data_IF_287998073136
#
_entry.id   IF_287998073136
#
_cell.length_a   1.000
_cell.length_b   1.000
_cell.length_c   1.000
_cell.angle_alpha   90.00
_cell.angle_beta   90.00
_cell.angle_gamma   90.00
#
_symmetry.space_group_name_H-M   'P 1'
#
loop_
_entity.id
_entity.type
_entity.pdbx_description
1 polymer ?
#
# COMPACT_ATOMS: atom_id res chain seq x y z
N UNK A 1 -16.44 2.28 14.20
CA UNK A 1 -17.16 3.55 15.13
C UNK A 1 -17.84 5.00 14.91
N UNK A 2 -17.78 5.74 15.68
CA UNK A 2 -18.47 7.07 15.65
C UNK A 2 -17.73 8.07 16.63
N UNK A 3 -16.81 8.83 15.95
CA UNK A 3 -16.27 9.73 16.79
C UNK A 3 -17.46 11.07 15.97
N UNK A 4 -17.60 11.18 17.23
CA UNK A 4 -18.27 12.84 17.60
C UNK A 4 -17.10 13.72 18.07
N UNK A 5 -17.14 15.02 16.76
CA UNK A 5 -16.57 16.29 17.40
C UNK A 5 -16.93 17.31 17.01
N UNK A 6 -16.44 18.41 17.45
CA UNK A 6 -16.97 19.84 17.40
C UNK A 6 -15.42 20.44 16.53
N UNK A 7 -16.26 21.95 16.04
CA UNK A 7 -15.19 22.44 15.33
C UNK A 7 -16.07 23.94 15.78
N UNK A 8 -14.61 24.57 16.28
CA UNK A 8 -14.31 26.25 16.53
C UNK A 8 -13.78 26.45 15.52
N UNK A 9 -14.56 28.11 15.13
CA UNK A 9 -13.89 29.03 14.75
C UNK A 9 -14.04 30.20 15.26
N UNK A 10 -13.48 31.65 14.85
CA UNK A 10 -13.50 32.84 15.70
C UNK A 10 -14.95 33.36 15.69
N UNK A 11 -15.99 32.98 14.77
CA UNK A 11 -17.47 33.50 14.71
C UNK A 11 -18.46 32.74 15.04
N UNK A 12 -18.01 31.27 15.41
CA UNK A 12 -18.71 30.19 15.28
C UNK A 12 -18.81 28.90 15.67
N UNK A 13 -19.38 27.89 16.18
CA UNK A 13 -19.21 26.63 16.72
C UNK A 13 -20.11 25.45 16.00
N UNK A 14 -19.56 24.99 15.51
CA UNK A 14 -19.98 24.00 14.82
C UNK A 14 -19.71 22.66 15.06
N UNK A 15 -21.05 22.12 16.00
CA UNK A 15 -21.16 20.29 16.46
C UNK A 15 -21.58 19.73 15.68
N UNK A 16 -22.00 18.31 16.24
CA UNK A 16 -22.23 16.96 15.52
C UNK A 16 -21.44 16.93 14.04
N UNK A 17 -20.07 16.94 13.96
CA UNK A 17 -19.58 16.33 13.11
C UNK A 17 -18.56 14.94 13.63
N UNK A 18 -19.61 13.61 12.99
CA UNK A 18 -19.36 12.41 12.94
C UNK A 18 -18.15 11.85 12.17
N UNK A 19 -17.36 11.69 12.49
CA UNK A 19 -16.20 10.97 12.38
C UNK A 19 -16.32 9.30 11.92
N UNK A 20 -16.58 8.63 10.76
CA UNK A 20 -16.47 7.23 11.21
C UNK A 20 -14.98 6.76 10.91
N UNK A 21 -14.89 5.55 11.55
CA UNK A 21 -13.23 5.41 12.00
C UNK A 21 -13.22 4.18 13.11
N UNK A 22 -12.57 3.61 13.31
CA UNK A 22 -12.33 2.20 13.92
C UNK A 22 -11.07 2.49 15.13
N UNK A 23 -10.33 3.77 14.87
CA UNK A 23 -9.28 4.22 15.39
C UNK A 23 -9.76 4.79 16.70
N UNK A 24 -9.59 4.70 17.94
CA UNK A 24 -9.72 5.29 19.40
C UNK A 24 -8.49 6.52 19.39
N UNK A 25 -8.59 6.94 20.73
CA UNK A 25 -8.49 8.30 21.04
C UNK A 25 -7.99 9.50 19.86
N UNK A 26 -8.78 9.58 18.94
CA UNK A 26 -8.43 10.94 18.25
C UNK A 26 -9.34 12.01 18.88
N UNK A 27 -9.13 13.60 18.56
CA UNK A 27 -9.68 14.50 19.13
C UNK A 27 -10.43 14.87 18.71
N UNK A 28 -11.22 15.31 19.95
CA UNK A 28 -12.99 15.64 20.28
C UNK A 28 -13.20 17.02 20.13
N UNK A 29 -12.79 17.97 20.03
CA UNK A 29 -12.57 19.32 19.99
C UNK A 29 -11.21 20.22 18.98
N UNK A 30 -11.70 20.39 17.89
CA UNK A 30 -11.14 21.04 16.89
C UNK A 30 -11.19 22.12 16.41
N UNK A 31 -10.49 23.41 16.65
CA UNK A 31 -10.24 24.73 15.94
C UNK A 31 -9.66 24.97 14.85
N UNK A 32 -10.89 25.63 14.34
CA UNK A 32 -9.98 26.65 13.12
C UNK A 32 -8.67 27.05 13.16
N UNK A 33 -7.65 26.59 11.80
CA UNK A 33 -6.83 27.43 11.35
C UNK A 33 -6.72 27.87 10.46
N UNK A 34 -6.78 27.28 8.92
CA UNK A 34 -6.56 27.72 7.93
C UNK A 34 -7.66 27.26 6.42
N UNK A 35 -7.79 27.40 5.70
CA UNK A 35 -7.65 26.79 4.60
C UNK A 35 -6.68 26.03 4.08
N UNK A 36 -6.89 24.92 3.13
CA UNK A 36 -5.17 24.55 2.66
C UNK A 36 -5.72 23.63 1.37
N UNK A 37 -4.76 23.29 0.71
CA UNK A 37 -4.81 22.20 -0.49
C UNK A 37 -4.51 21.25 0.12
N UNK A 38 -5.54 20.18 0.44
CA UNK A 38 -5.59 19.17 0.69
C UNK A 38 -4.31 18.02 0.10
N UNK A 39 -4.12 18.45 -1.31
CA UNK A 39 -3.27 17.39 -2.18
C UNK A 39 -1.87 17.75 -1.49
N UNK A 40 -1.54 19.15 -1.57
CA UNK A 40 -0.27 18.92 -1.23
C UNK A 40 0.15 18.79 -0.21
N UNK A 41 -0.40 18.21 1.18
CA UNK A 41 -0.46 17.67 2.31
C UNK A 41 0.68 16.68 1.89
N UNK A 42 2.63 16.69 2.71
CA UNK A 42 3.04 15.57 2.44
C UNK A 42 2.00 14.24 3.26
N UNK A 43 2.79 13.78 2.43
CA UNK A 43 2.09 11.91 3.04
C UNK A 43 2.75 11.24 4.38
N UNK A 44 3.37 11.56 4.49
CA UNK A 44 4.49 11.46 5.54
C UNK A 44 3.85 11.63 7.08
N UNK A 45 3.31 13.15 6.66
CA UNK A 45 2.54 13.64 8.15
C UNK A 45 0.84 12.96 8.48
N UNK A 46 0.60 12.11 7.05
CA UNK A 46 -0.85 11.50 7.46
C UNK A 46 -0.70 10.71 8.48
N UNK A 47 -1.24 10.71 9.91
CA UNK A 47 -1.40 9.51 10.93
C UNK A 47 -2.21 8.49 11.39
N UNK A 48 -3.71 9.34 10.32
CA UNK A 48 -4.62 8.13 10.26
C UNK A 48 -5.81 8.94 9.38
N UNK A 49 -6.09 8.03 8.73
CA UNK A 49 -7.41 7.76 7.45
C UNK A 49 -7.37 8.17 6.24
N UNK A 50 -7.93 8.17 4.85
CA UNK A 50 -9.22 9.06 5.42
C UNK A 50 -10.46 8.24 5.74
N UNK A 51 -11.17 9.23 6.38
CA UNK A 51 -12.50 8.61 7.12
C UNK A 51 -13.65 9.03 6.57
N UNK A 52 -14.71 9.32 6.66
CA UNK A 52 -15.78 9.58 5.70
C UNK A 52 -16.82 11.02 7.51
N UNK A 53 -17.06 11.93 6.85
CA UNK A 53 -17.67 12.87 7.58
C UNK A 53 -18.78 13.22 7.29
N UNK A 54 -19.68 13.08 8.42
CA UNK A 54 -21.35 12.73 8.22
C UNK A 54 -21.27 14.31 9.78
N UNK A 55 -22.61 14.55 9.61
CA UNK A 55 -23.75 15.42 10.35
C UNK A 55 -25.10 15.40 10.00
N UNK A 56 -25.95 16.15 11.16
CA UNK A 56 -27.30 16.12 11.54
C UNK A 56 -27.52 17.32 11.33
N UNK A 57 -25.95 18.02 11.44
CA UNK A 57 -26.70 19.75 11.64
C UNK A 57 -26.48 20.27 10.54
N UNK A 58 -27.47 21.11 10.30
CA UNK A 58 -27.68 22.18 9.17
C UNK A 58 -26.96 22.93 8.97
N UNK A 59 -26.37 23.66 10.11
CA UNK A 59 -25.39 24.88 10.04
C UNK A 59 -24.04 24.41 9.76
N UNK A 60 -23.35 23.18 10.07
CA UNK A 60 -22.66 22.81 10.18
C UNK A 60 -22.06 21.74 8.71
N UNK A 61 -23.47 21.32 8.10
CA UNK A 61 -23.24 20.99 6.95
C UNK A 61 -23.27 22.51 5.56
N UNK A 62 -23.96 23.29 5.72
CA UNK A 62 -23.40 24.37 5.11
C UNK A 62 -22.39 24.80 5.13
N UNK A 63 -21.90 24.69 6.42
CA UNK A 63 -20.76 25.24 6.46
C UNK A 63 -19.45 24.47 5.62
N UNK A 64 -19.21 22.77 5.59
CA UNK A 64 -18.47 22.65 4.85
C UNK A 64 -19.06 22.80 3.30
N UNK A 65 -20.35 22.58 2.87
CA UNK A 65 -20.58 22.72 1.59
C UNK A 65 -19.94 24.00 1.35
N UNK A 66 -20.04 25.20 2.21
CA UNK A 66 -19.92 26.78 1.46
C UNK A 66 -18.29 26.66 1.38
N UNK A 67 -17.69 26.47 1.99
CA UNK A 67 -16.06 26.61 2.46
C UNK A 67 -15.03 25.14 1.78
N UNK A 68 -16.01 24.09 1.14
CA UNK A 68 -14.64 23.16 0.59
C UNK A 68 -15.67 22.74 -0.51
N UNK A 69 -16.89 22.52 -0.41
CA UNK A 69 -17.31 22.09 -1.92
C UNK A 69 -17.63 23.58 -2.73
N UNK A 70 -17.66 24.78 -2.35
CA UNK A 70 -17.81 25.55 -3.38
C UNK A 70 -16.31 26.18 -3.66
N UNK A 71 -15.68 25.35 -3.12
CA UNK A 71 -14.02 26.08 -3.23
C UNK A 71 -13.52 25.15 -4.89
N UNK A 72 -12.19 25.73 -5.47
CA UNK A 72 -11.74 24.61 -6.14
C UNK A 72 -11.35 23.34 -5.55
N UNK A 73 -11.38 22.39 -6.95
CA UNK A 73 -11.00 20.93 -6.70
C UNK A 73 -10.13 20.15 -5.44
N UNK A 74 -9.19 21.49 -4.97
CA UNK A 74 -8.77 20.70 -3.75
C UNK A 74 -8.55 21.00 -2.58
N UNK A 75 -9.50 21.82 -2.37
CA UNK A 75 -9.57 22.62 -0.95
C UNK A 75 -9.83 22.08 -0.09
N UNK A 76 -8.81 22.35 1.49
CA UNK A 76 -9.36 21.38 2.76
C UNK A 76 -9.65 22.37 3.54
N UNK A 77 -10.04 22.33 4.71
CA UNK A 77 -9.56 23.20 6.00
C UNK A 77 -8.93 21.89 6.86
N UNK A 78 -8.02 23.07 7.70
CA UNK A 78 -6.81 22.49 8.54
C UNK A 78 -7.46 22.63 10.00
N UNK A 79 -7.99 22.34 11.29
CA UNK A 79 -8.26 22.26 12.40
C UNK A 79 -7.41 21.70 12.72
N UNK A 80 -6.71 22.31 14.12
CA UNK A 80 -6.08 21.91 15.28
C UNK A 80 -6.72 21.78 16.73
N UNK A 81 -5.89 20.27 16.96
CA UNK A 81 -7.12 19.93 18.68
C UNK A 81 -6.59 20.51 19.42
N UNK A 82 -7.24 20.91 20.32
CA UNK A 82 -7.19 21.55 21.27
C UNK A 82 -5.84 21.49 22.58
N UNK A 83 -6.17 19.77 22.41
CA UNK A 83 -5.69 19.07 23.51
C UNK A 83 -4.33 18.85 23.08
N UNK A 84 -3.91 18.05 22.06
CA UNK A 84 -2.97 17.74 21.57
C UNK A 84 -2.72 18.06 20.21
N UNK A 85 -1.14 18.09 19.74
CA UNK A 85 -0.82 18.39 19.08
C UNK A 85 -0.85 17.99 17.65
N UNK A 86 -1.87 17.30 17.45
CA UNK A 86 -3.17 16.76 16.31
C UNK A 86 -3.96 17.69 15.33
N UNK A 87 -3.68 17.87 14.21
CA UNK A 87 -4.56 17.87 13.26
C UNK A 87 -5.02 17.36 12.67
N UNK A 88 -6.47 17.83 12.29
CA UNK A 88 -7.26 16.91 11.38
C UNK A 88 -7.72 18.01 9.81
N UNK A 89 -7.43 17.06 8.80
CA UNK A 89 -8.24 18.17 7.80
C UNK A 89 -9.12 17.69 7.04
N UNK A 90 -9.95 18.45 7.24
CA UNK A 90 -11.25 17.91 6.20
C UNK A 90 -11.80 18.82 4.74
N UNK A 91 -11.78 17.95 3.82
CA UNK A 91 -11.61 17.61 2.59
C UNK A 91 -13.10 17.49 1.90
N UNK A 92 -13.21 17.85 0.38
CA UNK A 92 -14.33 16.98 -0.10
C UNK A 92 -13.65 16.39 -1.60
N UNK A 93 -13.93 15.37 -1.25
CA UNK A 93 -14.25 14.25 -2.83
C UNK A 93 -14.85 14.48 -4.08
N UNK A 94 -14.45 13.96 -5.24
CA UNK A 94 -14.92 13.81 -6.37
C UNK A 94 -16.93 13.93 -6.42
N UNK A 95 -17.49 13.35 -5.47
CA UNK A 95 -18.94 13.32 -4.80
C UNK A 95 -19.31 14.17 -4.64
N UNK A 96 -18.58 15.19 -3.82
CA UNK A 96 -18.64 16.08 -2.69
C UNK A 96 -19.23 15.40 -1.10
N UNK A 97 -19.08 14.48 -1.02
CA UNK A 97 -18.52 13.66 0.16
C UNK A 97 -17.33 14.26 1.06
N UNK A 98 -17.75 14.56 2.20
CA UNK A 98 -16.45 15.31 3.21
C UNK A 98 -16.14 13.83 3.38
N UNK A 99 -14.18 14.34 3.64
CA UNK A 99 -13.77 13.10 4.34
C UNK A 99 -12.67 13.92 5.41
N UNK A 100 -12.35 13.17 6.32
CA UNK A 100 -11.34 13.48 7.54
C UNK A 100 -10.16 13.06 7.06
N UNK A 101 -8.98 13.39 7.66
CA UNK A 101 -7.79 12.65 7.63
C UNK A 101 -6.83 13.41 9.09
N UNK A 102 -6.33 12.83 9.88
CA UNK A 102 -5.47 13.74 10.61
C UNK A 102 -4.05 13.54 10.22
N UNK A 103 -3.18 14.60 10.95
CA UNK A 103 -1.70 14.76 10.19
C UNK A 103 -1.55 15.16 12.08
N UNK A 104 0.12 14.41 12.02
CA UNK A 104 0.85 14.80 13.19
C UNK A 104 2.06 15.01 13.08
N UNK A 105 2.80 16.07 13.52
CA UNK A 105 3.88 16.88 12.94
C UNK A 105 5.23 16.81 13.90
N UNK A 106 4.54 15.86 15.53
CA UNK A 106 5.51 14.97 16.25
C UNK A 106 6.77 14.56 15.55
N UNK A 107 6.39 14.05 14.30
CA UNK A 107 7.15 13.24 13.18
C UNK A 107 8.54 13.80 12.62
N UNK A 108 7.92 15.51 12.43
CA UNK A 108 9.36 16.62 11.94
C UNK A 108 10.38 16.93 13.20
N UNK A 109 9.52 16.67 14.43
CA UNK A 109 10.54 16.90 15.58
C UNK A 109 11.19 15.87 15.55
N UNK A 110 11.13 14.31 15.45
CA UNK A 110 11.82 13.25 15.64
C UNK A 110 12.59 13.37 14.32
N UNK A 111 12.60 14.08 13.26
CA UNK A 111 12.96 14.44 12.28
C UNK A 111 14.60 15.08 12.37
N UNK A 112 14.14 16.06 13.23
CA UNK A 112 14.66 17.22 13.56
C UNK A 112 15.99 17.23 14.98
N UNK A 113 15.46 16.24 15.47
CA UNK A 113 16.47 15.32 16.52
C UNK A 113 17.53 14.42 16.01
N UNK A 114 16.88 13.84 15.09
CA UNK A 114 17.82 12.62 14.60
C UNK A 114 18.88 13.41 13.25
N UNK A 115 18.62 14.51 12.52
CA UNK A 115 19.58 15.64 11.50
C UNK A 115 20.80 16.09 12.78
N UNK A 116 19.99 16.55 14.08
CA UNK A 116 20.78 16.67 15.52
C UNK A 116 22.20 15.97 15.45
N UNK A 117 21.65 14.59 15.33
CA UNK A 117 22.45 13.52 15.78
C UNK A 117 23.38 12.59 14.68
N UNK A 118 23.39 13.69 13.25
CA UNK A 118 24.23 13.07 12.34
C UNK A 118 24.02 11.69 11.95
N UNK A 119 22.72 11.21 12.02
CA UNK A 119 22.41 9.99 11.48
C UNK A 119 21.90 10.50 10.03
N UNK A 120 22.28 9.68 9.24
CA UNK A 120 20.96 9.54 7.77
C UNK A 120 19.97 9.36 7.66
N UNK A 121 18.96 10.29 7.91
CA UNK A 121 17.89 10.03 8.11
C UNK A 121 17.14 9.52 7.21
N UNK A 122 17.50 9.02 5.93
CA UNK A 122 16.65 9.17 4.89
C UNK A 122 16.48 7.51 4.75
N UNK A 123 17.67 6.53 5.89
CA UNK A 123 17.40 5.22 5.71
C UNK A 123 17.38 4.75 7.28
N UNK A 124 16.88 5.81 8.34
CA UNK A 124 16.15 5.05 9.42
C UNK A 124 15.01 4.31 9.29
N UNK A 125 14.75 3.34 9.56
CA UNK A 125 13.58 2.09 9.46
C UNK A 125 12.51 3.66 10.69
N UNK A 126 11.13 2.63 10.73
CA UNK A 126 10.08 4.24 11.43
C UNK A 126 10.70 3.32 13.07
N UNK A 127 10.44 4.36 13.41
CA UNK A 127 10.62 4.34 14.90
C UNK A 127 9.64 3.49 15.68
N UNK A 128 10.61 2.25 16.04
CA UNK A 128 9.83 1.58 16.87
C UNK A 128 9.24 1.35 18.53
N UNK A 129 8.12 2.54 18.27
CA UNK A 129 8.01 2.78 19.84
C UNK A 129 6.37 1.78 19.86
N UNK A 130 6.53 0.57 19.02
CA UNK A 130 5.90 -0.40 19.20
C UNK A 130 6.38 -1.29 20.00
N UNK A 131 5.78 -1.58 21.49
CA UNK A 131 6.03 -2.85 22.47
C UNK A 131 6.88 -3.73 21.65
N UNK A 132 8.31 -4.28 21.90
CA UNK A 132 9.12 -5.00 21.36
C UNK A 132 8.85 -6.18 22.03
N UNK A 133 8.29 -6.94 21.25
CA UNK A 133 8.09 -8.44 22.07
C UNK A 133 9.47 -9.07 21.96
N UNK A 134 9.46 -10.06 22.71
CA UNK A 134 10.92 -10.54 23.64
C UNK A 134 11.30 -11.31 21.79
N UNK A 135 12.55 -10.81 21.21
CA UNK A 135 12.91 -11.60 20.37
C UNK A 135 14.20 -12.27 20.36
N UNK A 136 14.70 -12.64 21.89
CA UNK A 136 15.59 -12.92 22.36
C UNK A 136 15.74 -14.71 21.84
N UNK A 137 14.87 -15.18 21.25
CA UNK A 137 14.73 -16.53 20.39
C UNK A 137 15.34 -16.52 19.41
N UNK A 138 14.32 -15.51 18.59
CA UNK A 138 14.96 -15.38 17.06
C UNK A 138 16.32 -14.93 17.45
N UNK A 139 16.65 -13.81 17.83
CA UNK A 139 18.18 -13.60 17.74
C UNK A 139 19.22 -14.70 17.91
N UNK A 140 19.13 -15.57 18.81
CA UNK A 140 19.35 -16.97 19.11
C UNK A 140 19.78 -17.72 17.72
N UNK A 141 18.77 -18.11 17.18
CA UNK A 141 18.41 -18.51 16.03
C UNK A 141 18.72 -17.77 14.80
N UNK A 142 19.39 -16.51 14.62
CA UNK A 142 20.10 -15.98 13.61
C UNK A 142 21.28 -15.61 14.06
N UNK A 143 21.64 -15.81 15.27
CA UNK A 143 23.38 -15.95 15.72
C UNK A 143 24.09 -17.22 15.38
N UNK A 144 23.26 -18.64 15.58
CA UNK A 144 23.66 -19.77 14.98
C UNK A 144 24.10 -19.88 13.63
N UNK A 145 23.75 -18.64 12.18
CA UNK A 145 23.54 -18.80 11.18
C UNK A 145 24.49 -17.65 10.79
N UNK A 146 25.38 -17.19 11.22
CA UNK A 146 26.18 -16.26 10.71
C UNK A 146 27.65 -16.61 10.82
N UNK A 147 27.97 -18.38 10.84
CA UNK A 147 29.12 -18.67 10.31
C UNK A 147 29.56 -18.77 9.25
N UNK A 148 28.66 -18.44 8.33
CA UNK A 148 29.02 -18.77 6.98
C UNK A 148 28.48 -17.71 5.52
N UNK A 149 28.82 -16.51 5.64
CA UNK A 149 28.60 -16.14 4.26
C UNK A 149 29.10 -14.72 3.99
N UNK A 150 29.77 -14.14 3.24
CA UNK A 150 30.75 -13.06 2.67
C UNK A 150 29.90 -11.59 2.48
N UNK A 151 30.78 -10.78 2.67
CA UNK A 151 30.42 -9.92 2.84
C UNK A 151 29.25 -8.86 1.79
N UNK A 152 27.97 -7.90 1.98
CA UNK A 152 27.28 -7.54 0.95
C UNK A 152 27.92 -6.14 0.48
N UNK A 153 27.94 -6.43 -1.02
CA UNK A 153 28.41 -5.33 -1.37
C UNK A 153 27.10 -4.50 -1.95
N UNK A 154 27.28 -2.84 -2.31
CA UNK A 154 26.45 -2.39 -2.35
C UNK A 154 25.48 -2.14 -3.89
N UNK A 155 24.24 -2.07 -3.94
CA UNK A 155 23.81 -2.27 -4.81
C UNK A 155 23.64 -1.07 -5.79
N UNK A 156 24.43 -1.98 -7.02
CA UNK A 156 24.50 -1.30 -8.02
C UNK A 156 23.20 -0.98 -8.79
N UNK A 157 22.83 0.30 -9.44
CA UNK A 157 21.57 0.39 -10.07
C UNK A 157 21.51 -0.35 -11.45
N UNK A 158 20.24 -1.24 -11.52
CA UNK A 158 19.71 -2.25 -12.05
C UNK A 158 19.93 -1.77 -13.75
N UNK A 159 20.04 -1.78 -15.00
CA UNK A 159 19.51 -1.62 -16.26
C UNK A 159 18.55 -2.21 -16.32
N UNK A 160 17.66 -2.37 -16.80
CA UNK A 160 16.21 -2.95 -17.52
C UNK A 160 17.16 -4.57 -17.43
N UNK A 161 16.33 -5.48 -16.89
CA UNK A 161 16.99 -6.70 -16.54
C UNK A 161 16.22 -7.63 -17.28
N UNK A 162 17.05 -7.66 -18.47
CA UNK A 162 17.18 -8.86 -20.33
C UNK A 162 17.16 -9.90 -19.40
N UNK A 163 16.51 -10.96 -19.64
CA UNK A 163 16.12 -12.04 -19.35
C UNK A 163 16.71 -13.06 -20.32
N UNK A 164 18.53 -12.62 -20.49
CA UNK A 164 18.66 -13.58 -21.34
C UNK A 164 19.08 -14.77 -21.80
N UNK A 165 19.04 -15.44 -20.56
CA UNK A 165 19.05 -16.92 -19.91
C UNK A 165 18.50 -17.94 -19.39
N UNK A 166 17.85 -18.61 -19.98
CA UNK A 166 16.92 -19.67 -19.33
C UNK A 166 16.63 -19.73 -17.95
N UNK A 167 18.00 -20.23 -17.24
CA UNK A 167 17.54 -19.85 -15.87
C UNK A 167 17.00 -18.31 -15.27
N UNK A 168 17.44 -17.37 -15.68
CA UNK A 168 16.71 -15.69 -15.56
C UNK A 168 15.40 -16.38 -15.50
N UNK A 169 14.87 -16.67 -16.95
CA UNK A 169 13.53 -16.76 -17.02
C UNK A 169 12.80 -17.49 -16.51
N UNK A 170 13.37 -19.11 -15.97
CA UNK A 170 13.13 -19.72 -14.80
C UNK A 170 12.96 -19.12 -13.54
N UNK A 171 14.15 -18.32 -12.91
CA UNK A 171 13.40 -17.41 -11.83
C UNK A 171 12.86 -16.64 -12.23
N UNK A 172 12.44 -15.57 -13.11
CA UNK A 172 11.61 -14.85 -13.09
C UNK A 172 9.65 -15.39 -13.39
N UNK A 173 9.43 -16.35 -13.87
CA UNK A 173 8.62 -17.07 -13.79
C UNK A 173 8.17 -17.86 -12.65
N UNK A 174 9.17 -18.30 -11.67
CA UNK A 174 8.53 -19.04 -10.44
C UNK A 174 8.89 -17.75 -9.26
N UNK A 175 8.69 -16.41 -9.60
CA UNK A 175 8.36 -15.51 -8.93
C UNK A 175 7.16 -14.53 -9.10
N UNK A 176 6.83 -14.73 -10.68
CA UNK A 176 5.52 -13.89 -10.85
C UNK A 176 4.45 -15.05 -10.72
N UNK A 177 4.59 -16.44 -10.66
CA UNK A 177 3.57 -17.10 -10.36
C UNK A 177 3.29 -17.23 -9.14
N UNK A 178 4.08 -17.12 -7.89
CA UNK A 178 4.23 -17.14 -6.78
C UNK A 178 3.31 -15.89 -6.47
N UNK A 179 3.78 -14.66 -7.05
CA UNK A 179 3.27 -13.77 -6.96
C UNK A 179 1.98 -13.39 -7.21
N UNK A 180 1.35 -14.01 -8.58
CA UNK A 180 0.23 -13.85 -8.92
C UNK A 180 -0.72 -15.06 -7.90
N UNK A 181 -0.85 -15.91 -7.51
CA UNK A 181 -1.03 -16.60 -7.03
C UNK A 181 -1.58 -15.71 -5.14
N UNK A 182 -0.40 -15.53 -4.29
CA UNK A 182 -0.35 -14.51 -3.24
C UNK A 182 -1.58 -13.50 -3.61
N UNK A 183 -2.02 -12.85 -4.94
CA UNK A 183 -2.27 -11.82 -4.81
C UNK A 183 -4.05 -11.97 -5.32
N UNK A 184 -4.33 -13.56 -5.67
CA UNK A 184 -5.68 -14.26 -5.74
C UNK A 184 -5.68 -14.85 -4.46
N UNK A 185 -5.02 -14.63 -3.02
CA UNK A 185 -4.89 -14.87 -2.24
C UNK A 185 -4.81 -16.77 -1.78
N UNK A 186 -4.21 -16.94 -2.71
CA UNK A 186 -3.88 -18.34 -2.59
C UNK A 186 -2.81 -18.92 -1.89
N UNK A 187 -2.72 -18.99 -0.49
CA UNK A 187 -1.17 -18.81 -0.01
C UNK A 187 -1.04 -20.43 0.57
N UNK A 188 0.03 -21.09 0.41
CA UNK A 188 0.64 -22.26 1.09
C UNK A 188 0.49 -22.41 2.37
N UNK A 189 -0.32 -21.73 3.17
CA UNK A 189 -0.70 -21.55 4.46
C UNK A 189 -1.96 -22.15 4.94
N UNK A 190 -2.92 -23.03 4.08
CA UNK A 190 -4.30 -23.41 4.58
C UNK A 190 -4.31 -24.67 4.59
N UNK A 191 -5.62 -25.10 4.30
CA UNK A 191 -5.94 -26.52 4.57
C UNK A 191 -5.65 -27.45 3.66
N UNK A 192 -5.00 -28.79 4.12
CA UNK A 192 -4.21 -29.94 3.50
C UNK A 192 -4.57 -30.11 1.91
N UNK A 193 -5.48 -29.88 1.58
CA UNK A 193 -6.18 -30.36 0.35
C UNK A 193 -6.42 -28.87 -0.40
N UNK A 194 -6.67 -27.72 0.08
CA UNK A 194 -5.97 -26.31 -0.78
C UNK A 194 -4.77 -26.37 -0.65
N UNK A 195 -4.14 -26.72 0.09
CA UNK A 195 -2.58 -26.83 -0.07
C UNK A 195 -2.11 -27.28 -1.40
N UNK A 196 -2.79 -28.52 -1.35
CA UNK A 196 -2.19 -29.90 -2.58
C UNK A 196 -3.11 -29.00 -4.03
N UNK A 197 -3.96 -28.06 -4.22
CA UNK A 197 -4.24 -27.84 -5.36
C UNK A 197 -3.44 -26.67 -5.33
N UNK A 198 -3.41 -25.80 -4.62
CA UNK A 198 -2.57 -24.70 -4.79
C UNK A 198 -1.22 -25.05 -5.51
N UNK A 199 -0.01 -26.16 -4.53
CA UNK A 199 0.90 -26.73 -5.21
C UNK A 199 0.58 -27.49 -6.47
N UNK A 200 -0.38 -27.79 -7.01
CA UNK A 200 -0.71 -28.33 -8.18
C UNK A 200 -0.78 -27.18 -9.43
N UNK A 201 -2.00 -26.25 -9.08
CA UNK A 201 -1.49 -25.20 -10.06
C UNK A 201 -0.07 -24.11 -10.15
N UNK A 202 0.49 -24.22 -8.89
CA UNK A 202 1.54 -23.55 -9.11
C UNK A 202 2.93 -24.27 -10.53
N UNK A 203 2.73 -25.64 -10.01
CA UNK A 203 3.38 -26.53 -11.02
C UNK A 203 3.09 -26.72 -12.64
N UNK A 204 1.66 -26.54 -12.32
CA UNK A 204 0.79 -26.55 -13.87
C UNK A 204 0.86 -25.18 -14.70
N UNK A 205 0.99 -24.09 -13.79
CA UNK A 205 1.28 -22.69 -14.74
C UNK A 205 2.98 -22.31 -14.94
N UNK A 206 3.40 -22.85 -13.37
CA UNK A 206 5.20 -23.08 -14.16
C UNK A 206 5.71 -23.82 -15.40
N UNK A 207 4.78 -25.35 -15.51
CA UNK A 207 5.23 -26.01 -16.33
C UNK A 207 4.54 -25.38 -17.78
N UNK A 208 3.44 -24.75 -18.10
CA UNK A 208 2.86 -23.64 -18.62
C UNK A 208 3.34 -22.81 -19.68
N UNK A 209 3.86 -22.01 -18.51
CA UNK A 209 4.44 -20.82 -18.80
C UNK A 209 6.18 -21.03 -19.15
N UNK A 210 6.35 -21.77 -18.73
CA UNK A 210 8.10 -22.17 -19.16
C UNK A 210 7.67 -22.74 -20.65
N UNK A 211 6.81 -23.87 -21.24
CA UNK A 211 6.37 -24.09 -22.83
C UNK A 211 6.34 -23.23 -23.44
N UNK A 212 5.08 -22.11 -23.20
CA UNK A 212 4.91 -20.79 -23.43
C UNK A 212 6.31 -20.26 -24.07
N UNK A 213 7.04 -19.99 -23.57
CA UNK A 213 8.10 -18.94 -23.52
C UNK A 213 9.22 -19.79 -24.54
N UNK A 214 9.32 -20.96 -24.76
CA UNK A 214 10.10 -21.74 -25.36
C UNK A 214 10.08 -21.39 -27.03
N UNK A 215 9.04 -20.79 -27.80
CA UNK A 215 9.20 -20.54 -28.62
C UNK A 215 10.23 -18.66 -29.10
N UNK A 216 10.24 -18.33 -28.08
CA UNK A 216 11.58 -17.64 -27.73
C UNK A 216 13.17 -17.92 -27.89
N UNK A 217 13.20 -19.22 -27.71
CA UNK A 217 14.18 -20.03 -27.48
C UNK A 217 14.31 -20.93 -29.08
N UNK A 218 13.18 -21.00 -29.89
CA UNK A 218 13.07 -21.86 -31.25
C UNK A 218 13.39 -20.59 -32.07
N UNK A 219 14.74 -20.81 -32.99
CA UNK A 219 14.57 -20.28 -34.41
C UNK A 219 13.94 -21.19 -35.32
N UNK A 220 12.31 -20.89 -35.18
CA UNK A 220 12.01 -22.13 -36.24
C UNK A 220 11.44 -21.49 -37.36
N UNK A 221 11.98 -19.75 -38.05
CA UNK A 221 11.81 -18.93 -38.93
C UNK A 221 13.54 -18.58 -39.29
N UNK A 222 14.61 -19.29 -39.93
CA UNK A 222 16.20 -18.75 -40.37
C UNK A 222 15.73 -17.03 -39.99
N UNK A 223 15.00 -16.49 -40.11
CA UNK A 223 15.37 -14.82 -40.55
C UNK A 223 15.97 -14.85 -38.45
N UNK A 224 17.06 -14.48 -39.04
CA UNK A 224 18.17 -13.92 -37.50
C UNK A 224 17.12 -12.43 -37.07
N UNK A 225 16.15 -12.91 -35.74
CA UNK A 225 16.24 -11.96 -34.88
C UNK A 225 17.42 -12.12 -33.82
N UNK A 226 18.05 -11.57 -34.51
CA UNK A 226 18.85 -11.24 -33.07
C UNK A 226 17.82 -10.35 -31.63
N UNK A 227 18.08 -10.81 -30.65
CA UNK A 227 17.26 -9.99 -29.99
C UNK A 227 15.85 -10.34 -29.94
N UNK A 228 15.19 -12.08 -29.98
CA UNK A 228 14.00 -12.06 -29.42
C UNK A 228 13.87 -12.30 -27.45
N UNK A 229 14.11 -11.40 -27.07
CA UNK A 229 14.86 -10.75 -25.33
C UNK A 229 13.37 -10.96 -25.16
N UNK A 230 13.16 -11.61 -24.45
CA UNK A 230 12.14 -11.69 -23.51
C UNK A 230 12.00 -10.96 -22.63
N UNK A 231 10.91 -9.76 -22.63
CA UNK A 231 10.79 -8.76 -21.98
C UNK A 231 9.90 -9.22 -20.20
N UNK A 232 9.95 -8.78 -19.56
CA UNK A 232 9.50 -9.07 -17.94
C UNK A 232 7.92 -8.91 -18.21
N UNK A 233 7.49 -8.09 -18.47
CA UNK A 233 5.80 -8.05 -19.36
C UNK A 233 5.51 -9.55 -19.94
N UNK A 234 6.20 -9.77 -21.20
CA UNK A 234 5.76 -11.09 -22.11
C UNK A 234 5.22 -12.30 -20.63
N UNK A 235 6.59 -12.07 -19.74
CA UNK A 235 6.68 -13.40 -18.69
C UNK A 235 5.09 -12.95 -17.93
N UNK A 236 4.31 -11.71 -17.47
CA UNK A 236 3.28 -11.37 -17.17
C UNK A 236 2.58 -11.91 -17.81
N UNK A 237 2.12 -11.29 -18.67
CA UNK A 237 0.73 -11.70 -19.79
C UNK A 237 0.86 -13.29 -19.96
N UNK A 238 2.24 -14.16 -19.61
CA UNK A 238 1.76 -15.43 -20.08
C UNK A 238 1.52 -16.08 -18.89
N UNK A 239 1.48 -15.50 -17.48
CA UNK A 239 1.65 -16.13 -16.44
C UNK A 239 0.00 -15.30 -15.98
N UNK A 240 -0.20 -14.56 -16.30
CA UNK A 240 -1.54 -14.12 -16.03
C UNK A 240 -2.80 -14.78 -16.61
N UNK A 241 -3.08 -15.22 -18.23
CA UNK A 241 -3.63 -15.67 -18.65
C UNK A 241 -3.76 -17.27 -18.39
N UNK A 242 -2.45 -17.64 -18.22
CA UNK A 242 -2.54 -19.09 -17.51
C UNK A 242 -3.56 -19.46 -16.38
N UNK A 243 -2.91 -18.49 -15.31
CA UNK A 243 -3.93 -18.35 -13.96
C UNK A 243 -5.21 -18.15 -14.36
N UNK A 244 -5.70 -17.11 -15.54
CA UNK A 244 -7.16 -17.07 -15.27
C UNK A 244 -7.86 -17.98 -16.44
N UNK A 245 -7.04 -19.18 -16.74
CA UNK A 245 -7.67 -20.44 -17.27
C UNK A 245 -7.64 -21.35 -16.64
N UNK A 246 -6.64 -21.30 -15.65
CA UNK A 246 -6.33 -22.69 -14.42
C UNK A 246 -7.45 -22.56 -13.02
N UNK A 247 -8.30 -21.37 -13.20
CA UNK A 247 -8.91 -20.64 -11.87
C UNK A 247 -9.89 -20.19 -12.22
N UNK A 248 -10.21 -19.16 -13.27
CA UNK A 248 -11.57 -18.55 -13.73
C UNK A 248 -11.94 -19.67 -14.35
N UNK A 249 -12.12 -20.64 -14.96
CA UNK A 249 -12.97 -21.00 -16.03
C UNK A 249 -14.34 -21.70 -14.97
N UNK A 250 -14.31 -22.21 -13.66
CA UNK A 250 -15.15 -22.88 -12.87
C UNK A 250 -16.19 -21.67 -12.13
N UNK A 251 -15.61 -20.11 -12.97
CA UNK A 251 -16.85 -18.90 -12.01
C UNK A 251 -17.42 -18.98 -13.20
N UNK A 252 -17.47 -19.30 -14.76
CA UNK A 252 -17.89 -19.09 -15.94
C UNK A 252 -19.31 -20.27 -16.19
N UNK A 253 -18.84 -21.51 -15.58
CA UNK A 253 -19.68 -22.57 -15.61
C UNK A 253 -20.81 -23.07 -14.42
N UNK A 254 -20.10 -22.30 -13.26
CA UNK A 254 -21.62 -22.09 -12.46
C UNK A 254 -22.58 -21.25 -11.94
N UNK A 255 -22.55 -20.36 -13.24
CA UNK A 255 -23.99 -19.76 -13.24
C UNK A 255 -24.53 -20.04 -14.30
N UNK A 256 -24.74 -20.84 -14.65
CA UNK A 256 -25.83 -21.20 -15.55
C UNK A 256 -26.53 -23.08 -14.97
N UNK A 257 -26.67 -22.93 -13.38
CA UNK A 257 -28.11 -23.65 -13.24
C UNK A 257 -28.98 -23.24 -11.94
#
# INVERSE_FOLDING_TARGET
>A
MVLKTSLSTANSSYNDIEIWTETEGLPRLLQYVTHINHQKVPIFLVSHGPFRVYSQNSMTEQYFGQNIACYQNYTGILAKSTNEDVYAVFFGDQNLEIWSYFVDFSIVDLFQQLAEKDVNCYYTGVPTVMSRSNTAIFDRVLENKVGNTKKPTAPRQMPPLMLSTTHQISQAVNKMVLSALRLRGLTTSGNSNEMVAVREIYHMTRKAAMFSLRKYHYNFNGSKREDANIQMEDIQDVVERLLEVFLDVESTTASGK
#
